data_IF_850240616020
#
_entry.id   IF_850240616020
#
_cell.length_a   1.000
_cell.length_b   1.000
_cell.length_c   1.000
_cell.angle_alpha   90.00
_cell.angle_beta   90.00
_cell.angle_gamma   90.00
#
_symmetry.space_group_name_H-M   'P 1'
#
loop_
_entity.id
_entity.type
_entity.pdbx_description
1 polymer ?
#
# COMPACT_ATOMS: atom_id res chain seq x y z
N UNK A 1 14.74 -4.03 -7.98
CA UNK A 1 13.60 -3.66 -8.55
C UNK A 1 12.23 -4.30 -7.68
N UNK A 2 11.10 -2.64 -7.94
CA UNK A 2 9.84 -2.60 -7.02
C UNK A 2 9.01 -3.79 -7.50
N UNK A 3 8.26 -4.73 -7.47
CA UNK A 3 7.19 -5.33 -7.48
C UNK A 3 6.86 -6.46 -6.49
N UNK A 4 6.99 -6.32 -5.50
CA UNK A 4 6.86 -6.98 -4.58
C UNK A 4 8.13 -7.68 -3.55
N UNK A 5 7.78 -9.07 -3.12
CA UNK A 5 8.79 -10.31 -2.68
C UNK A 5 9.62 -10.33 -3.86
N UNK A 6 10.87 -10.98 -3.27
CA UNK A 6 11.92 -11.35 -4.25
C UNK A 6 12.35 -12.39 -3.14
N UNK A 7 12.18 -14.41 -3.43
CA UNK A 7 12.66 -15.45 -2.84
C UNK A 7 11.89 -15.59 -1.78
N UNK A 8 12.82 -16.45 -0.81
CA UNK A 8 12.20 -16.05 0.34
C UNK A 8 12.75 -15.20 1.53
N UNK A 9 11.36 -14.63 2.30
CA UNK A 9 11.80 -13.83 2.99
C UNK A 9 12.03 -14.33 4.55
N UNK A 10 12.99 -13.85 5.32
CA UNK A 10 13.63 -14.36 6.73
C UNK A 10 13.05 -13.10 7.63
N UNK A 11 12.24 -13.65 8.56
CA UNK A 11 11.96 -12.79 9.84
C UNK A 11 13.25 -12.63 10.31
N UNK A 12 13.37 -11.15 10.89
CA UNK A 12 14.06 -10.60 11.95
C UNK A 12 13.54 -11.05 13.62
N UNK A 13 14.69 -11.13 15.01
CA UNK A 13 14.29 -11.53 16.12
C UNK A 13 13.33 -11.37 16.91
N UNK A 14 12.11 -10.08 16.20
CA UNK A 14 10.97 -10.28 16.48
C UNK A 14 9.87 -10.64 15.56
N UNK A 15 10.24 -11.10 14.67
CA UNK A 15 9.49 -11.63 13.77
C UNK A 15 8.97 -10.74 12.37
N UNK A 16 9.61 -10.02 12.62
CA UNK A 16 9.15 -8.59 11.60
C UNK A 16 10.13 -9.17 10.05
N UNK A 17 9.22 -8.79 9.01
CA UNK A 17 10.05 -8.86 7.65
C UNK A 17 10.17 -7.49 7.28
N UNK A 18 11.09 -7.50 6.20
CA UNK A 18 11.58 -5.98 5.53
C UNK A 18 11.31 -6.08 4.33
N UNK A 19 10.16 -6.13 3.32
CA UNK A 19 9.78 -5.33 2.09
C UNK A 19 10.11 -3.71 1.11
N UNK A 20 10.00 -3.84 -0.20
CA UNK A 20 9.45 -2.64 -0.84
C UNK A 20 8.16 -2.90 -1.15
N UNK A 21 7.27 -2.19 -0.63
CA UNK A 21 5.92 -2.09 -0.59
C UNK A 21 5.18 -0.99 -1.50
N UNK A 22 5.81 -0.58 -1.98
CA UNK A 22 5.06 0.66 -3.43
C UNK A 22 6.56 1.58 -3.95
N UNK A 23 6.15 2.31 -4.51
CA UNK A 23 7.41 3.21 -4.99
C UNK A 23 6.40 4.39 -5.37
N UNK A 24 7.53 5.95 -5.45
CA UNK A 24 6.91 7.24 -5.70
C UNK A 24 7.86 7.10 -7.06
N UNK A 25 8.06 8.25 -7.64
CA UNK A 25 8.22 8.45 -9.16
C UNK A 25 8.30 7.30 -9.85
N UNK A 26 6.92 6.88 -9.89
CA UNK A 26 6.89 5.71 -10.61
C UNK A 26 5.48 5.16 -11.11
N UNK A 27 5.25 4.62 -12.23
CA UNK A 27 3.96 4.57 -12.41
C UNK A 27 3.21 2.99 -12.03
N UNK A 28 1.68 3.04 -11.93
CA UNK A 28 1.06 2.02 -11.66
C UNK A 28 0.84 1.14 -12.95
N UNK A 29 0.00 0.13 -12.94
CA UNK A 29 -0.50 -0.85 -13.95
C UNK A 29 -1.42 -0.10 -14.46
N UNK A 30 -2.41 0.88 -14.52
CA UNK A 30 -3.16 2.00 -14.94
C UNK A 30 -2.15 2.96 -15.55
N UNK A 31 -0.90 2.89 -15.99
CA UNK A 31 -0.32 4.14 -16.16
C UNK A 31 -0.47 5.72 -15.60
N UNK A 32 -0.32 5.49 -14.37
CA UNK A 32 -0.48 6.53 -13.53
C UNK A 32 0.77 6.98 -12.89
N UNK A 33 1.46 8.01 -12.73
CA UNK A 33 2.39 7.98 -12.18
C UNK A 33 2.24 8.76 -10.67
N UNK A 34 3.12 8.01 -9.81
CA UNK A 34 2.92 8.65 -8.40
C UNK A 34 4.24 9.46 -8.05
N UNK A 35 3.75 10.82 -8.05
CA UNK A 35 4.47 11.89 -8.20
C UNK A 35 5.44 11.66 -6.04
N UNK A 36 6.45 12.09 -6.36
CA UNK A 36 7.47 12.19 -5.35
C UNK A 36 7.73 13.27 -4.99
N UNK A 37 7.00 14.51 -4.91
CA UNK A 37 6.87 15.80 -4.82
C UNK A 37 7.03 16.01 -2.67
N UNK A 38 7.60 16.87 -2.61
CA UNK A 38 7.79 16.79 -1.28
C UNK A 38 6.82 17.02 -0.56
N UNK A 39 5.44 17.68 -0.25
CA UNK A 39 3.85 16.89 0.34
C UNK A 39 3.80 15.62 0.17
N UNK A 40 4.31 14.59 -0.64
CA UNK A 40 3.88 13.51 -0.77
C UNK A 40 5.31 12.99 0.06
N UNK A 41 6.48 13.07 -0.32
CA UNK A 41 7.76 12.81 0.93
C UNK A 41 7.33 13.12 2.31
N UNK A 42 6.41 14.15 2.59
CA UNK A 42 5.91 14.46 4.01
C UNK A 42 5.43 13.54 4.65
N UNK A 43 4.54 12.63 3.59
CA UNK A 43 3.65 11.56 4.26
C UNK A 43 3.98 10.67 5.00
N UNK A 44 5.69 10.60 5.23
CA UNK A 44 6.76 9.45 5.50
C UNK A 44 7.59 9.99 6.67
N UNK A 45 7.11 11.13 6.98
CA UNK A 45 8.43 12.09 7.81
C UNK A 45 7.26 11.41 9.19
N UNK A 46 8.36 11.31 10.54
CA UNK A 46 8.44 11.33 11.94
C UNK A 46 7.05 11.51 12.54
N UNK A 47 6.75 13.08 12.13
CA UNK A 47 5.95 13.59 12.17
C UNK A 47 3.91 13.68 11.29
N UNK A 48 4.33 13.55 10.82
CA UNK A 48 2.98 12.04 10.11
C UNK A 48 2.22 11.78 10.91
N UNK A 49 0.70 11.48 10.37
CA UNK A 49 0.15 11.00 10.72
C UNK A 49 0.16 9.34 10.10
N UNK A 50 0.50 8.62 9.51
CA UNK A 50 1.10 7.45 8.75
C UNK A 50 1.97 7.39 9.85
N UNK A 51 3.55 7.70 9.99
CA UNK A 51 3.99 7.19 11.29
C UNK A 51 3.92 7.19 12.10
N UNK A 52 2.93 8.21 12.68
CA UNK A 52 2.42 8.12 14.27
C UNK A 52 1.70 7.29 14.86
N UNK A 53 0.63 6.82 13.72
CA UNK A 53 0.13 5.12 13.27
C UNK A 53 0.99 4.23 13.78
N UNK A 54 1.81 4.41 13.14
CA UNK A 54 2.96 3.25 13.10
C UNK A 54 3.58 3.07 14.36
N UNK A 55 3.83 3.96 15.17
CA UNK A 55 4.62 4.46 16.45
C UNK A 55 3.57 3.64 17.49
N UNK A 56 2.50 3.87 17.59
CA UNK A 56 1.28 2.94 18.07
C UNK A 56 1.04 1.66 18.39
N UNK A 57 1.62 1.16 16.87
CA UNK A 57 1.01 -0.11 16.45
C UNK A 57 -0.52 -0.39 15.70
N UNK A 58 -0.98 0.94 15.02
CA UNK A 58 -2.12 1.13 14.87
C UNK A 58 -2.40 0.91 13.20
N UNK A 59 -1.35 0.89 12.59
CA UNK A 59 -1.47 0.85 11.23
C UNK A 59 -1.21 -0.88 10.59
N UNK A 60 -2.33 -1.24 10.07
CA UNK A 60 -2.87 -2.92 9.82
C UNK A 60 -3.51 -2.41 8.31
N UNK A 61 -2.39 -4.33 7.77
CA UNK A 61 -3.08 -4.15 6.18
C UNK A 61 -4.38 -5.20 6.19
N UNK A 62 -5.12 -5.18 5.14
CA UNK A 62 -5.88 -5.64 4.92
C UNK A 62 -5.26 -6.98 3.60
N UNK A 63 -5.96 -8.25 4.04
CA UNK A 63 -5.38 -9.34 2.80
C UNK A 63 -6.57 -9.19 1.95
N UNK A 64 -5.62 -8.50 0.80
CA UNK A 64 -6.74 -7.81 -0.50
C UNK A 64 -7.49 -6.72 -0.47
N UNK A 65 -7.35 -5.63 -1.40
CA UNK A 65 -7.96 -4.26 -1.50
C UNK A 65 -9.50 -4.83 -1.08
N UNK A 66 -10.05 -3.70 -0.30
CA UNK A 66 -11.42 -3.51 -0.36
C UNK A 66 -12.40 -3.50 -1.79
N UNK A 67 -12.89 -4.04 -1.28
CA UNK A 67 -13.72 -3.91 -3.12
C UNK A 67 -15.97 -3.62 -2.73
N UNK A 68 -16.25 -2.84 -3.53
CA UNK A 68 -17.77 -2.70 -3.63
C UNK A 68 -18.21 -4.02 -3.48
N UNK A 69 -18.13 -5.04 -3.66
CA UNK A 69 -18.77 -6.24 -3.10
C UNK A 69 -18.64 -6.66 -1.93
N UNK A 70 -17.83 -6.25 -1.13
CA UNK A 70 -18.29 -5.96 0.30
C UNK A 70 -19.35 -5.22 0.94
N UNK A 71 -20.19 -3.98 0.10
CA UNK A 71 -20.60 -3.49 1.01
C UNK A 71 -21.93 -3.62 0.39
N UNK A 72 -22.42 -3.94 1.70
CA UNK A 72 -23.87 -4.14 1.73
C UNK A 72 -24.78 -2.95 0.86
N UNK A 73 -25.60 -3.36 0.02
CA UNK A 73 -26.49 -2.60 -0.53
C UNK A 73 -25.94 -1.36 -1.46
N UNK A 74 -24.82 -1.96 -1.74
CA UNK A 74 -24.13 -0.91 -2.98
C UNK A 74 -24.07 -0.93 -4.48
N UNK A 75 -24.49 -2.06 -5.02
CA UNK A 75 -25.25 -2.28 -5.99
C UNK A 75 -26.47 -2.41 -6.67
N UNK A 76 -27.69 -2.06 -5.14
CA UNK A 76 -28.82 -1.64 -5.19
C UNK A 76 -29.19 -0.10 -5.04
N UNK A 77 -27.74 0.64 -4.63
CA UNK A 77 -27.91 1.59 -4.46
C UNK A 77 -27.97 2.25 -6.17
N UNK A 78 -29.11 3.59 -6.73
CA UNK A 78 -28.95 3.84 -7.62
C UNK A 78 -28.13 5.68 -7.80
N UNK A 79 -28.10 5.92 -6.62
CA UNK A 79 -27.84 7.65 -6.77
C UNK A 79 -25.85 7.32 -6.37
N UNK A 80 -25.66 8.47 -7.31
CA UNK A 80 -24.02 7.95 -7.80
C UNK A 80 -23.21 8.82 -6.07
N UNK A 81 -23.94 9.81 -6.01
CA UNK A 81 -23.09 10.24 -4.33
C UNK A 81 -23.47 9.17 -3.26
N UNK A 82 -24.41 8.99 -2.93
CA UNK A 82 -24.53 7.88 -2.15
C UNK A 82 -23.65 6.67 -2.23
N UNK A 83 -23.51 6.42 -3.45
CA UNK A 83 -22.47 5.21 -3.66
C UNK A 83 -20.98 5.74 -3.25
N UNK A 84 -20.38 6.81 -4.00
CA UNK A 84 -19.47 7.47 -3.64
C UNK A 84 -19.01 7.49 -2.34
N UNK A 85 -19.89 7.81 -1.36
CA UNK A 85 -19.89 8.12 0.17
C UNK A 85 -19.71 6.28 0.87
N UNK A 86 -20.49 5.56 0.52
CA UNK A 86 -20.28 4.45 0.91
C UNK A 86 -18.85 3.65 0.34
N UNK A 87 -18.48 3.71 -0.40
CA UNK A 87 -17.10 3.17 -1.37
C UNK A 87 -16.23 4.00 -0.39
N UNK A 88 -15.75 5.54 0.23
CA UNK A 88 -15.03 6.32 0.48
C UNK A 88 -15.07 5.99 2.17
N UNK A 89 -16.21 5.54 2.54
CA UNK A 89 -16.32 5.14 3.84
C UNK A 89 -15.71 3.59 4.16
N UNK A 90 -15.65 3.01 3.32
CA UNK A 90 -14.74 1.35 2.96
C UNK A 90 -13.50 1.57 2.89
N UNK A 91 -13.48 2.71 2.29
CA UNK A 91 -11.71 2.67 1.96
C UNK A 91 -11.25 3.07 3.56
N UNK A 92 -12.07 4.63 3.98
CA UNK A 92 -11.33 4.60 5.47
C UNK A 92 -11.22 3.52 6.26
N UNK A 93 -11.78 2.72 6.61
CA UNK A 93 -11.98 1.54 7.68
C UNK A 93 -11.56 0.20 7.38
N UNK A 94 -10.65 -0.26 8.21
CA UNK A 94 -9.77 -0.86 8.32
C UNK A 94 -11.20 -2.43 8.58
N UNK A 95 -11.48 -3.59 7.96
CA UNK A 95 -12.14 -4.35 8.41
C UNK A 95 -11.13 -5.83 9.18
N UNK A 96 -11.24 -5.58 9.99
CA UNK A 96 -10.05 -6.69 11.10
C UNK A 96 -10.22 -7.83 10.95
N UNK A 97 -11.23 -8.41 10.22
CA UNK A 97 -11.67 -10.03 10.20
C UNK A 97 -10.30 -10.29 8.79
N UNK A 98 -10.04 -9.32 8.14
CA UNK A 98 -9.02 -9.31 7.01
C UNK A 98 -7.67 -8.95 7.61
N UNK A 99 -7.70 -8.73 8.45
CA UNK A 99 -6.06 -8.41 9.05
C UNK A 99 -5.33 -9.58 8.70
N UNK A 100 -3.86 -8.85 7.86
CA UNK A 100 -2.99 -9.40 7.99
C UNK A 100 -1.29 -9.19 8.22
N UNK A 101 -1.23 -8.29 8.81
CA UNK A 101 -0.51 -7.53 9.22
C UNK A 101 -0.37 -6.09 9.67
N UNK A 102 0.78 -6.00 11.02
CA UNK A 102 1.00 -4.66 11.50
C UNK A 102 2.06 -4.29 11.05
N UNK A 103 2.01 -2.49 10.34
CA UNK A 103 3.44 -2.36 10.59
C UNK A 103 4.22 -2.00 11.54
N UNK A 104 5.21 -2.03 11.13
CA UNK A 104 6.12 -1.64 12.49
C UNK A 104 7.32 -0.51 12.06
N UNK A 105 7.87 -0.03 11.20
CA UNK A 105 8.13 0.74 10.65
C UNK A 105 7.83 1.15 8.93
N UNK A 106 8.01 2.22 8.43
CA UNK A 106 8.15 2.56 7.03
C UNK A 106 8.69 3.84 6.40
N UNK A 107 9.74 3.88 5.33
CA UNK A 107 10.77 4.70 5.27
C UNK A 107 10.82 4.78 3.55
N UNK A 108 11.59 6.14 2.90
CA UNK A 108 11.66 5.59 1.80
C UNK A 108 13.06 5.30 1.46
N UNK A 109 13.51 4.55 0.06
CA UNK A 109 14.65 4.18 -0.38
C UNK A 109 14.99 4.99 -1.70
N UNK A 110 15.61 5.93 -1.62
CA UNK A 110 16.11 6.84 -3.09
C UNK A 110 17.05 5.83 -3.78
N UNK A 111 17.99 5.36 -3.65
CA UNK A 111 19.07 4.35 -3.91
C UNK A 111 18.93 3.16 -4.46
N UNK A 112 17.88 2.35 -3.69
CA UNK A 112 18.30 0.72 -3.89
C UNK A 112 17.47 0.15 -4.81
N UNK A 113 16.52 0.94 -5.89
CA UNK A 113 14.94 0.76 -6.84
C UNK A 113 15.01 0.91 -7.58
N UNK A 114 14.39 0.34 -8.66
CA UNK A 114 14.33 0.78 -9.67
C UNK A 114 13.05 -0.06 -10.49
N UNK A 115 12.27 0.73 -11.59
CA UNK A 115 11.60 0.26 -12.11
C UNK A 115 11.93 -0.99 -13.06
N UNK A 116 10.67 -1.48 -13.48
CA UNK A 116 11.30 -2.31 -15.19
C UNK A 116 12.20 -2.04 -15.85
N UNK A 117 11.96 -1.10 -16.69
CA UNK A 117 12.76 -0.34 -17.27
C UNK A 117 14.37 0.31 -16.76
N UNK A 118 14.23 0.07 -15.63
CA UNK A 118 15.79 0.28 -14.98
C UNK A 118 15.92 1.83 -14.73
N UNK A 119 14.62 2.83 -14.84
CA UNK A 119 15.08 4.19 -14.18
C UNK A 119 14.90 3.89 -12.44
N UNK A 120 15.86 4.98 -12.20
CA UNK A 120 15.39 5.31 -10.19
C UNK A 120 14.15 5.44 -10.36
N UNK A 121 13.50 4.70 -9.13
CA UNK A 121 12.77 5.09 -8.19
C UNK A 121 12.59 4.97 -6.80
N UNK A 122 11.86 5.82 -6.25
CA UNK A 122 11.76 5.98 -4.97
C UNK A 122 10.94 4.91 -3.93
N UNK A 123 11.97 4.20 -3.31
CA UNK A 123 11.01 3.08 -3.37
C UNK A 123 10.48 2.91 -1.37
N UNK A 124 9.59 2.69 -1.55
CA UNK A 124 8.47 2.76 -0.21
C UNK A 124 8.57 1.40 0.31
N UNK A 125 9.43 1.58 1.19
CA UNK A 125 9.95 0.19 2.11
C UNK A 125 9.48 0.22 3.76
N UNK A 126 8.94 -1.06 3.82
CA UNK A 126 8.28 -1.35 5.58
C UNK A 126 8.65 -2.41 6.37
N UNK A 127 9.16 -2.45 6.90
CA UNK A 127 9.05 -3.76 8.32
C UNK A 127 7.41 -3.87 8.56
N UNK A 128 6.85 -4.77 8.37
CA UNK A 128 5.73 -5.86 8.81
C UNK A 128 5.62 -6.70 9.96
N UNK A 129 5.05 -7.00 10.27
CA UNK A 129 4.74 -8.24 11.62
C UNK A 129 3.64 -8.60 11.11
N UNK A 130 3.08 -9.75 10.57
CA UNK A 130 2.35 -10.92 10.38
C UNK A 130 1.02 -11.08 12.01
N UNK A 131 -0.06 -10.44 11.26
CA UNK A 131 -0.67 -10.53 12.32
C UNK A 131 -2.41 -10.79 11.79
N UNK A 132 -3.52 -10.74 12.83
CA UNK A 132 -4.77 -10.73 12.96
C UNK A 132 -4.95 -12.42 11.94
N UNK A 133 -6.11 -12.56 11.51
CA UNK A 133 -6.75 -13.19 10.77
C UNK A 133 -6.00 -13.87 9.64
N UNK A 134 -5.40 -13.16 8.56
CA UNK A 134 -4.53 -14.01 7.54
C UNK A 134 -2.99 -13.44 7.58
N UNK A 135 -2.62 -13.50 9.04
CA UNK A 135 -1.37 -13.16 9.27
C UNK A 135 -0.73 -14.47 8.97
N UNK A 136 -0.77 -15.70 9.78
CA UNK A 136 -0.40 -17.23 9.16
C UNK A 136 -0.24 -17.29 7.53
N UNK A 137 -1.60 -16.62 6.82
CA UNK A 137 -1.14 -17.11 5.75
C UNK A 137 -0.22 -16.07 4.98
N UNK A 138 -0.52 -14.55 5.18
CA UNK A 138 0.76 -13.75 5.25
C UNK A 138 2.03 -14.54 5.18
N UNK A 139 1.94 -14.86 6.31
CA UNK A 139 3.47 -15.66 6.62
C UNK A 139 3.99 -16.55 6.11
N UNK A 140 3.70 -17.56 5.79
CA UNK A 140 3.43 -18.56 4.62
C UNK A 140 4.19 -18.11 3.62
N UNK A 141 3.39 -16.91 2.72
CA UNK A 141 3.60 -16.40 1.33
C UNK A 141 4.57 -15.74 1.38
N UNK A 142 5.59 -15.04 2.63
CA UNK A 142 6.83 -14.53 2.98
C UNK A 142 7.64 -15.48 3.01
N UNK A 143 7.39 -16.43 3.31
CA UNK A 143 8.48 -17.94 3.69
C UNK A 143 8.83 -19.08 2.42
N UNK A 144 7.45 -18.23 1.29
CA UNK A 144 7.63 -19.46 0.26
C UNK A 144 8.48 -18.90 -1.22
N UNK A 145 8.93 -19.88 -1.60
CA UNK A 145 9.83 -19.27 -3.12
C UNK A 145 8.94 -19.14 -3.89
N UNK A 146 7.54 -20.13 -3.81
CA UNK A 146 6.58 -20.04 -4.96
C UNK A 146 5.57 -18.90 -5.28
N UNK A 147 5.74 -18.31 -4.20
CA UNK A 147 4.55 -17.41 -3.66
C UNK A 147 5.55 -15.46 -3.52
N UNK A 148 4.55 -14.78 -4.44
CA UNK A 148 4.84 -13.23 -4.56
C UNK A 148 4.06 -12.69 -3.06
N UNK A 149 4.80 -11.56 -2.81
CA UNK A 149 3.97 -11.08 -1.52
C UNK A 149 4.19 -9.37 -1.81
N UNK A 150 2.92 -9.15 -2.59
CA UNK A 150 2.87 -7.58 -2.67
C UNK A 150 2.21 -6.55 -2.14
N UNK A 151 2.31 -5.16 -2.35
CA UNK A 151 1.03 -4.14 -1.58
C UNK A 151 1.03 -3.84 -2.54
N UNK A 152 -0.25 -2.67 -2.14
CA UNK A 152 -0.84 -1.92 -2.61
C UNK A 152 -1.30 -0.25 -2.06
N UNK A 153 -0.74 1.06 -2.17
CA UNK A 153 -1.35 1.42 -1.26
C UNK A 153 -2.88 2.11 -1.53
N UNK A 154 -3.58 1.87 -0.45
CA UNK A 154 -4.80 2.73 -0.19
C UNK A 154 -4.32 4.23 0.37
N UNK A 155 -4.91 5.25 -0.77
CA UNK A 155 -4.86 6.25 -0.56
C UNK A 155 -5.81 7.18 -1.05
N UNK A 156 -6.08 8.43 -0.93
CA UNK A 156 -6.57 9.43 -1.58
C UNK A 156 -5.37 10.17 -2.12
N UNK A 157 -5.86 11.05 -3.61
CA UNK A 157 -5.12 11.78 -3.80
C UNK A 157 -5.35 12.53 -4.73
N UNK A 158 -4.94 14.14 -5.23
CA UNK A 158 -5.26 14.81 -6.23
C UNK A 158 -4.42 14.15 -7.31
N UNK A 159 -5.52 13.89 -8.45
CA UNK A 159 -4.76 13.81 -9.98
C UNK A 159 -4.63 14.91 -11.28
N UNK A 160 -3.58 15.02 -11.63
CA UNK A 160 -3.84 15.85 -12.70
C UNK A 160 -3.31 15.59 -13.96
N UNK A 161 -3.45 16.01 -14.87
CA UNK A 161 -2.53 15.60 -16.35
C UNK A 161 -1.41 16.62 -16.58
N UNK A 162 -0.38 16.51 -16.68
CA UNK A 162 0.83 17.25 -16.75
C UNK A 162 1.16 17.59 -18.31
N UNK A 163 1.91 18.26 -18.58
CA UNK A 163 2.31 19.18 -19.99
C UNK A 163 2.26 17.92 -21.11
N UNK A 164 2.78 16.85 -20.58
CA UNK A 164 2.98 15.47 -21.81
C UNK A 164 2.17 14.82 -21.63
N UNK A 165 1.08 14.98 -21.34
CA UNK A 165 -0.58 14.28 -21.36
C UNK A 165 -0.59 13.12 -20.47
N UNK A 166 0.85 13.10 -19.57
CA UNK A 166 0.67 11.63 -18.07
C UNK A 166 0.15 12.33 -16.79
N UNK A 167 -0.67 11.14 -16.69
CA UNK A 167 -1.91 11.33 -15.19
C UNK A 167 -1.18 11.38 -14.14
N UNK A 168 -0.63 12.00 -13.14
CA UNK A 168 -0.30 12.08 -12.28
C UNK A 168 -1.06 12.49 -10.77
N UNK A 169 -0.65 11.23 -10.06
CA UNK A 169 -1.16 11.14 -8.65
C UNK A 169 -0.52 11.80 -7.86
N UNK A 170 -0.88 12.76 -6.95
CA UNK A 170 -0.40 13.77 -5.88
C UNK A 170 -0.98 12.89 -4.47
N UNK A 171 -0.68 12.21 -3.81
CA UNK A 171 -0.77 11.50 -2.38
C UNK A 171 -1.19 12.55 -1.17
N UNK A 172 -2.32 13.10 -0.96
CA UNK A 172 -2.71 13.34 0.21
C UNK A 172 -2.63 12.64 1.48
N UNK A 173 -3.24 11.40 1.31
CA UNK A 173 -3.48 10.97 2.86
C UNK A 173 -3.39 9.73 2.01
N UNK A 174 -2.90 9.14 2.87
CA UNK A 174 -2.06 7.13 3.25
C UNK A 174 -3.47 7.06 4.24
N UNK A 175 -4.41 5.71 3.70
CA UNK A 175 -4.63 5.13 4.84
C UNK A 175 -4.24 3.81 5.60
N UNK A 176 -3.99 3.50 4.21
CA UNK A 176 -2.78 1.83 4.61
C UNK A 176 -2.35 1.82 3.60
N UNK A 177 -1.52 0.31 3.68
CA UNK A 177 -1.10 -0.92 2.29
C UNK A 177 -1.37 -1.82 2.61
N UNK A 178 -2.41 -2.54 1.74
CA UNK A 178 -3.05 -3.40 1.75
C UNK A 178 -2.19 -4.93 0.44
N UNK A 179 -2.03 -6.16 1.31
CA UNK A 179 -1.30 -7.33 0.41
C UNK A 179 -3.07 -7.30 -0.71
N UNK A 180 -2.37 -7.43 -1.90
CA UNK A 180 -2.24 -7.78 -3.16
C UNK A 180 -1.60 -9.12 -4.00
N UNK A 181 -2.29 -9.17 -4.88
CA UNK A 181 -1.77 -10.54 -5.60
C UNK A 181 -0.73 -10.45 -6.66
N UNK A 182 -0.91 -8.83 -6.86
CA UNK A 182 -0.39 -7.97 -8.18
C UNK A 182 0.04 -7.16 -7.85
N UNK A 183 1.41 -6.25 -7.60
CA UNK A 183 1.81 -4.68 -7.32
C UNK A 183 0.97 -3.74 -8.60
N UNK A 184 0.10 -3.42 -7.63
CA UNK A 184 -0.94 -1.96 -8.84
C UNK A 184 0.39 -0.78 -9.31
#
# INVERSE_FOLDING_TARGET
KIGGKQGVLKPDEDGCYTLCIGALNSPNNKGDHYSDANSVRALFNESSSLVRRIAKGMLKAEYRHPSVDEINGYHLETNLGKKFKMYTRRLNEINTEKICCTFRAIWLDEENYTDYEGNRVVGIVAKIKPSGPFGPALERDLQSSGENVAFSIRSFSDDYIDGNGQSIKVIKNIVTFDHVLEQG
#
